data_IF_071388440363
#
_entry.id   IF_071388440363
#
_cell.length_a   1.000
_cell.length_b   1.000
_cell.length_c   1.000
_cell.angle_alpha   90.00
_cell.angle_beta   90.00
_cell.angle_gamma   90.00
#
_symmetry.space_group_name_H-M   'P 1'
#
loop_
_entity.id
_entity.type
_entity.pdbx_description
1 polymer ?
#
# COMPACT_ATOMS: atom_id res chain seq x y z
N UNK A 1 -15.46 -9.21 2.61
CA UNK A 1 -14.84 -8.98 2.40
C UNK A 1 -13.69 -8.59 2.63
N UNK A 2 -12.84 -7.83 2.26
CA UNK A 2 -11.21 -7.74 2.89
C UNK A 2 -11.27 -5.95 2.51
N UNK A 3 -9.71 -5.76 3.18
CA UNK A 3 -9.46 -4.60 2.68
C UNK A 3 -8.30 -4.33 2.40
N UNK A 4 -7.74 -3.44 1.90
CA UNK A 4 -6.39 -2.92 1.41
C UNK A 4 -5.61 -1.83 2.30
N UNK A 5 -4.50 -1.62 2.41
CA UNK A 5 -3.56 -0.78 3.35
C UNK A 5 -2.69 -0.28 2.92
N UNK A 6 -2.50 0.63 2.83
CA UNK A 6 -0.55 1.30 2.66
C UNK A 6 -0.23 2.08 4.06
N UNK A 7 1.09 1.44 4.05
CA UNK A 7 1.37 1.48 5.46
C UNK A 7 3.31 1.63 5.12
N UNK A 8 3.39 3.19 5.68
CA UNK A 8 5.06 3.93 5.86
C UNK A 8 5.90 2.39 6.08
N UNK A 9 7.20 3.00 6.09
CA UNK A 9 7.94 1.95 6.91
C UNK A 9 8.20 1.57 8.38
N UNK A 10 7.41 2.09 9.36
CA UNK A 10 7.53 2.30 10.32
C UNK A 10 5.74 1.78 10.98
N UNK A 11 5.24 0.62 9.80
CA UNK A 11 4.32 0.42 10.08
C UNK A 11 3.39 1.50 10.67
N UNK A 12 3.11 2.67 10.28
CA UNK A 12 1.89 3.32 10.34
C UNK A 12 1.38 3.49 9.04
N UNK A 13 -0.13 3.38 9.13
CA UNK A 13 -1.17 3.21 8.39
C UNK A 13 -0.78 5.17 7.12
N UNK A 14 -0.96 5.14 6.20
CA UNK A 14 -1.07 6.18 5.58
C UNK A 14 -2.23 7.06 5.08
N UNK A 15 -2.20 8.37 5.43
CA UNK A 15 -3.43 9.15 5.15
C UNK A 15 -3.92 8.36 3.80
N UNK A 16 -5.29 8.23 3.49
CA UNK A 16 -5.62 7.78 2.72
C UNK A 16 -5.62 6.47 2.00
N UNK A 17 -4.55 6.25 2.84
CA UNK A 17 -4.04 4.83 2.15
C UNK A 17 -4.98 3.43 2.26
N UNK A 18 -6.14 3.32 2.66
CA UNK A 18 -6.61 2.66 3.48
C UNK A 18 -8.13 2.57 2.56
N UNK A 19 -8.70 1.52 2.29
CA UNK A 19 -9.96 0.95 1.10
C UNK A 19 -10.41 -0.01 1.17
N UNK A 20 -12.08 -0.16 1.30
CA UNK A 20 -12.67 -1.89 1.58
C UNK A 20 -12.96 -2.05 0.31
N UNK A 21 -12.69 -3.86 0.44
CA UNK A 21 -13.24 -4.17 -1.04
C UNK A 21 -14.72 -4.42 -0.81
N UNK A 22 -15.33 -3.87 -2.07
CA UNK A 22 -16.73 -4.58 -2.34
C UNK A 22 -16.98 -5.50 -2.90
N UNK A 23 -16.38 -6.22 -4.08
CA UNK A 23 -16.33 -7.55 -4.56
C UNK A 23 -14.69 -7.86 -5.01
N UNK A 24 -14.26 -9.31 -4.89
CA UNK A 24 -12.41 -9.45 -4.79
C UNK A 24 -11.42 -8.70 -4.60
N UNK A 25 -10.53 -9.05 -4.48
CA UNK A 25 -9.29 -8.31 -4.94
C UNK A 25 -9.01 -7.92 -6.53
N UNK A 26 -9.53 -6.88 -6.66
CA UNK A 26 -9.15 -6.03 -7.93
C UNK A 26 -8.08 -4.87 -8.13
N UNK A 27 -7.76 -4.75 -9.17
CA UNK A 27 -6.75 -3.74 -8.95
C UNK A 27 -7.35 -2.20 -8.91
N UNK A 28 -8.57 -1.93 -9.36
CA UNK A 28 -8.77 -1.06 -9.08
C UNK A 28 -9.85 -0.06 -8.12
N UNK A 29 -9.63 -1.18 -6.98
CA UNK A 29 -9.64 -0.50 -5.58
C UNK A 29 -8.43 -0.25 -4.94
N UNK A 30 -7.41 -0.57 -5.41
CA UNK A 30 -5.84 -0.45 -4.97
C UNK A 30 -5.21 1.15 -5.15
N UNK A 31 -5.72 1.07 -7.18
CA UNK A 31 -5.44 2.22 -7.72
C UNK A 31 -5.40 3.55 -6.75
N UNK A 32 -6.67 3.50 -6.47
CA UNK A 32 -7.35 4.61 -5.61
C UNK A 32 -6.39 5.32 -4.33
N UNK A 33 -6.06 4.46 -3.00
CA UNK A 33 -5.25 4.50 -2.35
C UNK A 33 -4.11 4.54 -2.58
N UNK A 34 -3.83 3.98 -3.76
CA UNK A 34 -2.25 4.30 -4.21
C UNK A 34 -1.91 5.29 -4.56
N UNK A 35 -2.51 6.28 -5.28
CA UNK A 35 -2.77 7.28 -6.23
C UNK A 35 -2.76 8.46 -4.76
N UNK A 36 -3.78 8.32 -3.95
CA UNK A 36 -3.75 9.61 -3.04
C UNK A 36 -2.52 9.61 -1.59
N UNK A 37 -2.02 8.23 -1.95
CA UNK A 37 -0.55 8.29 -0.65
C UNK A 37 0.64 8.88 -1.69
N UNK A 38 0.81 8.39 -3.53
CA UNK A 38 1.75 9.25 -3.49
C UNK A 38 1.61 10.39 -3.95
N UNK A 39 0.87 10.76 -3.96
CA UNK A 39 -0.22 12.67 -4.52
C UNK A 39 0.41 12.65 -3.18
N UNK A 40 0.29 12.80 -1.85
CA UNK A 40 0.35 12.93 -0.59
C UNK A 40 1.96 13.37 -0.48
N UNK A 41 2.63 12.26 -0.94
CA UNK A 41 4.23 12.47 -0.75
C UNK A 41 4.87 13.05 -2.20
N UNK A 42 4.41 13.17 -2.95
CA UNK A 42 4.68 14.25 -3.90
C UNK A 42 4.62 15.50 -3.17
N UNK A 43 3.81 15.71 -2.73
CA UNK A 43 2.86 17.38 -1.88
C UNK A 43 3.84 17.54 -0.80
N UNK A 44 4.22 16.80 -0.23
CA UNK A 44 5.34 16.82 0.83
C UNK A 44 7.37 16.94 0.59
N UNK A 45 6.97 16.83 -0.65
CA UNK A 45 8.42 17.08 -1.84
C UNK A 45 9.11 16.06 -1.86
N UNK A 46 8.25 14.62 -1.89
CA UNK A 46 9.18 13.60 -2.06
C UNK A 46 9.60 13.43 -3.24
N UNK A 47 10.80 12.94 -3.72
CA UNK A 47 11.32 12.87 -4.95
C UNK A 47 11.83 11.31 -5.50
N UNK A 48 11.89 10.21 -4.28
CA UNK A 48 12.17 8.92 -4.87
C UNK A 48 10.91 7.80 -3.50
N UNK A 49 10.16 7.36 -3.95
CA UNK A 49 9.45 6.51 -3.59
C UNK A 49 9.60 5.28 -3.02
N UNK A 50 9.57 4.45 -2.47
CA UNK A 50 10.09 2.77 -2.47
C UNK A 50 8.78 2.34 -1.90
N UNK A 51 7.91 1.36 -2.60
CA UNK A 51 7.03 0.98 -2.60
C UNK A 51 6.86 -0.84 -2.94
N UNK A 52 6.50 -1.31 -1.71
CA UNK A 52 6.63 -2.85 -1.63
C UNK A 52 5.10 -3.47 -1.56
N UNK A 53 4.85 -4.61 -2.70
CA UNK A 53 3.54 -4.91 -2.71
C UNK A 53 3.64 -6.87 -3.58
N UNK A 54 2.93 -7.59 -2.75
CA UNK A 54 3.05 -9.36 -2.94
C UNK A 54 2.91 -9.81 -4.47
N UNK A 55 2.17 -8.39 -5.28
CA UNK A 55 1.72 -8.58 -6.49
C UNK A 55 2.82 -7.41 -7.50
N UNK A 56 3.79 -6.93 -6.94
CA UNK A 56 4.13 -5.40 -7.55
C UNK A 56 4.63 -6.10 -8.92
N UNK A 57 5.67 -6.82 -9.45
CA UNK A 57 5.84 -7.28 -11.10
C UNK A 57 4.74 -7.48 -11.59
N UNK A 58 3.19 -7.87 -11.25
CA UNK A 58 1.90 -7.63 -12.21
C UNK A 58 1.24 -6.45 -12.05
N UNK A 59 1.38 -5.56 -10.68
CA UNK A 59 0.81 -3.86 -10.78
C UNK A 59 1.84 -3.16 -11.58
N UNK A 60 3.25 -2.74 -11.04
CA UNK A 60 3.47 -1.90 -11.75
C UNK A 60 3.79 -1.67 -13.24
N UNK A 61 3.89 -3.20 -13.80
CA UNK A 61 3.63 -2.82 -15.22
C UNK A 61 2.78 -1.74 -15.92
N UNK A 62 1.66 -1.97 -15.63
CA UNK A 62 0.32 -1.23 -15.98
C UNK A 62 0.03 0.12 -15.08
N UNK A 63 0.86 0.43 -13.83
CA UNK A 63 0.51 1.39 -13.28
C UNK A 63 0.32 2.75 -13.67
N UNK A 64 1.18 2.93 -14.58
CA UNK A 64 1.09 4.52 -15.14
C UNK A 64 -0.57 4.45 -16.12
N UNK A 65 -0.11 3.20 -17.08
CA UNK A 65 -1.64 3.35 -17.82
C UNK A 65 -2.85 3.38 -17.00
N UNK A 66 -2.94 2.55 -16.02
CA UNK A 66 -4.21 2.90 -14.65
C UNK A 66 -4.36 3.91 -14.48
N UNK A 67 -3.38 4.59 -13.28
CA UNK A 67 -3.50 5.56 -12.45
C UNK A 67 -3.23 7.04 -13.50
N UNK A 68 -2.36 6.87 -14.44
CA UNK A 68 -2.36 8.67 -15.38
C UNK A 68 -3.36 8.65 -16.74
N UNK A 69 -3.11 7.41 -17.34
CA UNK A 69 -3.91 7.38 -19.01
C UNK A 69 -5.19 6.81 -18.46
N UNK A 70 -5.93 6.65 -17.72
CA UNK A 70 -7.43 6.14 -17.68
C UNK A 70 -8.39 7.40 -18.19
N UNK A 71 -9.52 6.77 -18.46
CA UNK A 71 -10.73 7.90 -18.68
C UNK A 71 -11.15 9.04 -17.02
N UNK A 72 -10.57 7.97 -16.30
CA UNK A 72 -10.51 9.06 -14.84
C UNK A 72 -9.20 8.82 -14.37
N UNK A 73 -8.23 9.63 -14.95
CA UNK A 73 -6.96 9.54 -14.05
C UNK A 73 -6.84 10.13 -13.07
N UNK A 74 -6.16 9.42 -12.21
CA UNK A 74 -5.72 9.84 -10.36
C UNK A 74 -4.58 10.39 -10.24
N UNK A 75 -3.56 10.35 -11.05
CA UNK A 75 -2.56 10.85 -11.17
C UNK A 75 -2.06 12.09 -12.49
N UNK A 76 -1.41 12.94 -12.54
CA UNK A 76 -0.68 13.57 -13.53
C UNK A 76 -0.21 12.69 -14.21
N UNK A 77 -0.14 13.01 -15.43
CA UNK A 77 0.30 12.62 -16.49
C UNK A 77 2.27 12.66 -16.61
N UNK A 78 2.56 13.57 -16.48
CA UNK A 78 3.80 13.39 -16.29
C UNK A 78 4.52 13.04 -14.78
N UNK A 79 3.88 12.31 -13.83
CA UNK A 79 4.29 11.74 -13.05
C UNK A 79 5.33 11.09 -12.83
N UNK A 80 6.15 10.49 -13.45
CA UNK A 80 7.52 10.09 -14.06
C UNK A 80 8.44 11.33 -13.66
N UNK A 81 8.43 12.83 -14.07
CA UNK A 81 9.09 13.94 -14.13
C UNK A 81 9.00 14.16 -12.21
N UNK A 82 8.15 14.13 -11.86
CA UNK A 82 7.89 14.23 -10.48
C UNK A 82 8.14 13.61 -8.93
N UNK A 83 8.01 12.05 -9.53
CA UNK A 83 8.82 10.79 -8.55
C UNK A 83 9.68 10.10 -9.42
N UNK A 84 10.31 9.60 -8.63
CA UNK A 84 10.86 8.01 -9.03
C UNK A 84 10.17 7.02 -8.24
N UNK A 85 9.42 6.24 -8.68
CA UNK A 85 8.78 5.15 -7.82
C UNK A 85 9.73 3.98 -8.10
N UNK A 86 10.44 3.25 -6.99
CA UNK A 86 11.18 1.58 -7.35
C UNK A 86 9.57 0.89 -6.41
N UNK A 87 9.57 -0.45 -7.35
CA UNK A 87 8.76 -1.27 -6.49
C UNK A 87 9.49 -2.13 -6.31
N UNK A 88 8.75 -3.44 -5.28
CA UNK A 88 9.40 -4.06 -4.68
C UNK A 88 8.95 -5.27 -4.20
N UNK A 89 8.62 -6.50 -4.14
CA UNK A 89 7.81 -7.86 -4.00
C UNK A 89 8.43 -7.89 -2.15
N UNK A 90 7.49 -8.24 -0.99
CA UNK A 90 7.58 -8.67 0.10
C UNK A 90 8.29 -9.89 0.27
N UNK A 91 9.02 -9.64 1.14
CA UNK A 91 10.82 -10.45 1.34
C UNK A 91 10.30 -11.98 1.39
N UNK A 92 9.17 -12.73 2.24
CA UNK A 92 8.33 -13.78 2.61
C UNK A 92 7.84 -14.25 1.30
N UNK A 93 7.40 -13.30 0.40
CA UNK A 93 6.23 -13.07 -0.46
C UNK A 93 6.98 -13.45 -2.09
N UNK A 94 8.18 -13.06 -2.03
CA UNK A 94 9.21 -13.12 -3.56
C UNK A 94 9.35 -14.84 -3.28
N UNK A 95 9.90 -15.58 -3.05
CA UNK A 95 10.05 -17.03 -3.16
C UNK A 95 8.81 -17.56 -3.66
N UNK A 96 7.91 -16.99 -3.86
CA UNK A 96 6.87 -17.57 -4.44
C UNK A 96 6.77 -16.92 -6.22
N UNK A 97 7.42 -15.97 -6.60
CA UNK A 97 7.86 -15.40 -7.58
C UNK A 97 9.00 -16.38 -8.55
N UNK A 98 8.64 -15.97 -9.88
CA UNK A 98 9.68 -16.32 -10.62
C UNK A 98 11.21 -16.04 -10.33
N UNK A 99 12.06 -16.30 -11.13
CA UNK A 99 13.66 -15.96 -11.03
C UNK A 99 14.38 -14.34 -11.17
N UNK A 100 13.62 -14.21 -12.31
CA UNK A 100 13.52 -12.36 -12.71
C UNK A 100 12.73 -11.70 -11.29
N UNK A 101 11.69 -12.07 -10.79
CA UNK A 101 11.19 -11.31 -9.98
C UNK A 101 12.38 -11.35 -8.97
N UNK A 102 12.61 -12.46 -8.40
CA UNK A 102 13.47 -12.43 -7.31
C UNK A 102 15.10 -11.48 -7.72
N UNK A 103 15.67 -11.24 -9.02
CA UNK A 103 16.42 -10.26 -8.98
C UNK A 103 16.04 -8.35 -8.93
N UNK A 104 14.31 -8.58 -9.64
CA UNK A 104 14.32 -7.37 -9.80
C UNK A 104 13.74 -6.83 -8.84
N UNK A 105 12.97 -7.13 -8.13
CA UNK A 105 12.06 -6.76 -7.04
C UNK A 105 12.44 -7.07 -5.99
N UNK A 106 13.83 -7.58 -5.26
CA UNK A 106 14.17 -7.74 -4.34
C UNK A 106 14.94 -6.56 -3.19
N UNK A 107 14.52 -6.27 -2.36
CA UNK A 107 14.90 -5.02 -1.30
C UNK A 107 16.57 -5.89 -0.99
N UNK A 108 17.11 -6.36 -1.16
CA UNK A 108 18.47 -6.99 -0.83
C UNK A 108 19.29 -6.28 -1.83
N UNK A 109 19.17 -6.35 -3.37
CA UNK A 109 19.70 -6.23 -4.30
C UNK A 109 19.59 -4.49 -4.65
N UNK A 110 18.60 -4.24 -4.37
CA UNK A 110 18.06 -2.34 -4.65
C UNK A 110 18.52 -1.36 -3.77
N UNK A 111 19.18 -0.52 -4.22
CA UNK A 111 20.02 0.72 -3.42
C UNK A 111 19.05 1.75 -3.00
N UNK A 112 19.61 2.29 -1.85
CA UNK A 112 18.89 3.48 -1.37
C UNK A 112 17.66 3.32 -0.29
N UNK A 113 17.34 1.43 -0.21
CA UNK A 113 15.67 0.84 0.36
C UNK A 113 16.95 0.86 1.99
N UNK A 114 18.02 0.48 2.30
CA UNK A 114 18.01 -0.10 3.10
C UNK A 114 17.87 -1.74 4.01
N UNK A 115 18.57 -2.05 5.05
CA UNK A 115 17.95 -3.72 5.45
C UNK A 115 17.06 -3.09 6.19
N UNK A 116 15.81 -3.56 5.47
CA UNK A 116 14.28 -4.15 6.77
C UNK A 116 13.22 -5.52 5.78
N UNK A 117 13.07 -5.52 6.86
CA UNK A 117 12.01 -6.93 7.10
C UNK A 117 11.12 -6.98 6.28
N UNK A 118 10.81 -6.27 5.09
CA UNK A 118 9.86 -6.16 4.00
C UNK A 118 8.36 -6.89 4.37
N UNK A 119 8.16 -7.11 5.12
CA UNK A 119 6.97 -7.91 5.33
C UNK A 119 6.06 -7.39 7.44
N UNK A 120 6.59 -5.92 7.42
CA UNK A 120 5.58 -5.66 8.34
C UNK A 120 4.73 -5.13 8.38
N UNK A 121 4.05 -5.11 7.64
CA UNK A 121 2.80 -4.90 6.63
C UNK A 121 1.90 -6.21 7.02
N UNK A 122 2.20 -7.66 6.55
CA UNK A 122 1.57 -8.62 7.18
C UNK A 122 1.39 -8.74 9.04
N UNK A 123 2.40 -8.11 9.95
CA UNK A 123 2.10 -8.14 11.17
C UNK A 123 0.91 -7.28 11.82
N UNK A 124 0.56 -6.30 11.24
CA UNK A 124 -0.54 -5.18 11.35
C UNK A 124 -1.63 -5.88 11.08
N UNK A 125 -1.96 -6.77 9.84
CA UNK A 125 -3.46 -7.51 9.99
C UNK A 125 -3.61 -8.55 10.73
N UNK A 126 -2.73 -9.65 11.63
CA UNK A 126 -2.82 -10.29 12.80
C UNK A 126 -3.46 -9.07 14.07
N UNK A 127 -2.82 -8.20 14.34
CA UNK A 127 -3.71 -6.98 15.10
C UNK A 127 -4.89 -6.71 15.21
N UNK A 128 -5.17 -6.44 13.66
CA UNK A 128 -6.82 -6.58 13.66
C UNK A 128 -7.62 -7.71 13.26
N UNK A 129 -7.20 -8.63 13.06
CA UNK A 129 -8.10 -9.79 12.79
C UNK A 129 -8.97 -9.61 14.33
N UNK A 130 -8.59 -9.48 15.45
CA UNK A 130 -9.71 -9.11 17.01
C UNK A 130 -10.94 -8.50 16.09
N UNK A 131 -10.98 -7.55 15.79
CA UNK A 131 -11.86 -6.06 14.99
C UNK A 131 -12.78 -6.73 14.17
N UNK A 132 -12.26 -7.58 13.13
CA UNK A 132 -12.95 -8.04 12.23
C UNK A 132 -14.43 -8.59 12.94
N UNK A 133 -14.24 -9.49 14.06
CA UNK A 133 -15.41 -10.05 14.66
C UNK A 133 -16.03 -8.97 15.73
N UNK A 134 -15.33 -7.95 15.84
CA UNK A 134 -16.29 -6.93 16.91
C UNK A 134 -17.19 -6.07 15.84
N UNK A 135 -16.38 -5.64 14.33
CA UNK A 135 -17.49 -4.74 13.31
C UNK A 135 -17.86 -5.54 12.40
N UNK A 136 -18.59 -7.17 12.91
CA UNK A 136 -19.05 -7.66 12.10
C UNK A 136 -20.50 -7.60 11.85
N UNK A 137 -21.35 -7.10 12.62
CA UNK A 137 -22.30 -6.86 12.90
C UNK A 137 -22.68 -5.33 12.95
N UNK A 138 -22.14 -4.53 13.06
CA UNK A 138 -21.88 -3.04 12.99
C UNK A 138 -22.26 -2.64 11.30
N UNK A 139 -23.31 -1.43 11.38
CA UNK A 139 -23.80 -0.49 10.34
C UNK A 139 -22.18 -0.35 9.64
N UNK A 140 -22.59 0.13 8.16
CA UNK A 140 -21.66 0.61 7.44
C UNK A 140 -20.77 1.82 7.53
N UNK A 141 -21.38 2.96 8.16
CA UNK A 141 -20.66 4.07 8.87
C UNK A 141 -20.13 3.33 10.09
N UNK A 142 -20.87 3.19 10.70
CA UNK A 142 -20.49 2.62 12.66
C UNK A 142 -19.13 1.69 12.56
N UNK A 143 -18.71 0.90 11.35
CA UNK A 143 -17.85 -0.27 11.17
C UNK A 143 -16.56 0.46 10.53
N UNK A 144 -16.94 1.31 9.57
CA UNK A 144 -15.35 2.40 9.07
C UNK A 144 -15.26 3.11 10.39
N UNK A 145 -15.89 3.97 11.43
CA UNK A 145 -15.56 4.87 12.33
C UNK A 145 -14.99 3.89 12.93
N UNK A 146 -15.13 2.83 13.63
CA UNK A 146 -14.57 1.94 14.52
C UNK A 146 -13.23 1.22 13.62
N UNK A 147 -13.11 1.17 12.51
CA UNK A 147 -11.60 0.39 12.26
C UNK A 147 -10.47 1.77 11.62
N UNK A 148 -11.26 3.38 11.10
CA UNK A 148 -10.52 4.75 11.12
C UNK A 148 -9.80 4.89 12.88
N UNK A 149 -10.94 4.80 13.86
CA UNK A 149 -10.06 4.78 15.28
C UNK A 149 -9.16 4.09 15.81
N UNK A 150 -9.23 2.84 15.46
CA UNK A 150 -8.54 1.88 15.33
C UNK A 150 -7.15 2.12 14.77
N UNK A 151 -7.16 2.36 13.40
CA UNK A 151 -5.76 2.44 12.50
C UNK A 151 -5.57 3.52 13.50
N UNK A 152 -5.94 4.53 13.61
CA UNK A 152 -5.12 6.20 14.34
C UNK A 152 -4.80 6.08 15.75
N UNK A 153 -5.76 4.75 16.48
CA UNK A 153 -4.88 4.38 17.77
C UNK A 153 -3.34 3.46 17.85
N UNK A 154 -3.25 2.71 16.75
CA UNK A 154 -1.89 2.13 16.23
C UNK A 154 -0.90 3.03 15.91
N UNK A 155 -1.85 4.26 14.85
CA UNK A 155 -0.23 5.02 14.44
C UNK A 155 -0.24 5.95 15.52
N UNK A 156 -1.01 6.42 16.52
CA UNK A 156 -0.34 7.09 17.68
C UNK A 156 0.48 5.93 18.53
N UNK A 157 0.51 4.60 18.84
CA UNK A 157 1.28 4.07 19.56
C UNK A 157 2.35 3.44 19.21
N UNK A 158 2.96 4.02 17.64
CA UNK A 158 4.13 3.89 17.07
C UNK A 158 4.72 5.32 16.94
N UNK A 159 4.11 6.48 17.28
CA UNK A 159 4.66 8.07 17.41
C UNK A 159 5.27 8.37 18.42
N UNK A 160 4.49 8.43 19.60
CA UNK A 160 4.42 8.64 21.42
C UNK A 160 5.02 7.07 21.59
#
# INVERSE_FOLDING_TARGET
TGAFAILCRHVCFCPSGVCDFSKGKGYRYVDVPMAMVIQGAIDAGLKDLVISYNIACKYSFNFLAQVCNSTYPLLPENLQSLVSILWLIEKFHLGGHCEECQKFFNFNYMHGVGRMSGELVETIWSYFDFLKYQTREMGPGSRQEMLSDAMNYWNWQKIV
#
